data_IF_233872177927
#
_entry.id   IF_233872177927
#
_cell.length_a   1.000
_cell.length_b   1.000
_cell.length_c   1.000
_cell.angle_alpha   90.00
_cell.angle_beta   90.00
_cell.angle_gamma   90.00
#
_symmetry.space_group_name_H-M   'P 1'
#
loop_
_entity.id
_entity.type
_entity.pdbx_description
1 polymer ?
#
# COMPACT_ATOMS: atom_id res chain seq x y z
N UNK A 1 -9.42 36.06 -30.93
CA UNK A 1 -8.43 35.36 -30.18
C UNK A 1 -7.13 35.08 -30.81
N UNK A 2 -5.82 34.82 -30.38
CA UNK A 2 -4.72 34.20 -30.50
C UNK A 2 -5.35 32.76 -31.13
N UNK A 3 -4.78 32.51 -31.76
CA UNK A 3 -4.55 30.89 -32.38
C UNK A 3 -3.44 30.28 -31.10
N UNK A 4 -3.79 29.12 -30.67
CA UNK A 4 -2.81 28.59 -29.83
C UNK A 4 -1.71 28.05 -30.26
N UNK A 5 -0.71 28.10 -29.83
CA UNK A 5 0.64 27.12 -30.58
C UNK A 5 0.40 25.98 -30.39
N UNK A 6 0.76 24.95 -31.37
CA UNK A 6 0.77 24.37 -32.05
C UNK A 6 1.45 22.94 -30.86
N UNK A 7 2.21 23.92 -29.93
CA UNK A 7 2.98 22.69 -28.91
C UNK A 7 3.08 23.72 -27.55
N UNK A 8 2.68 23.31 -26.75
CA UNK A 8 2.18 23.66 -25.69
C UNK A 8 2.50 22.65 -24.26
N UNK A 9 3.89 22.74 -24.17
CA UNK A 9 4.29 21.60 -22.85
C UNK A 9 4.23 22.37 -21.50
N UNK A 10 3.35 21.14 -20.81
CA UNK A 10 3.10 21.37 -19.18
C UNK A 10 4.29 20.78 -18.57
N UNK A 11 4.91 20.76 -17.47
CA UNK A 11 6.00 20.36 -17.09
C UNK A 11 5.29 19.85 -15.44
N UNK A 12 4.74 18.64 -14.98
CA UNK A 12 4.59 18.34 -13.63
C UNK A 12 5.81 17.44 -12.80
N UNK A 13 5.95 18.06 -11.78
CA UNK A 13 6.81 17.25 -10.81
C UNK A 13 5.51 17.20 -9.52
N UNK A 14 5.79 15.80 -9.49
CA UNK A 14 5.11 15.26 -8.08
C UNK A 14 5.96 14.96 -6.87
N UNK A 15 5.11 15.13 -6.22
CA UNK A 15 6.46 14.80 -4.87
C UNK A 15 5.21 14.25 -3.59
N UNK A 16 5.82 13.24 -2.88
CA UNK A 16 5.48 12.61 -1.79
C UNK A 16 5.14 14.07 -0.28
N UNK A 17 4.54 12.95 0.59
CA UNK A 17 4.51 14.20 1.71
C UNK A 17 5.34 14.27 2.07
N UNK A 18 6.53 13.70 2.27
CA UNK A 18 7.83 13.79 2.84
C UNK A 18 8.71 14.72 1.87
N UNK A 19 8.18 15.09 0.40
CA UNK A 19 9.23 16.54 -0.25
C UNK A 19 9.96 15.29 -1.00
N UNK A 20 9.68 13.96 -1.09
CA UNK A 20 10.45 13.75 -1.92
C UNK A 20 10.13 13.17 -3.29
N UNK A 21 10.84 13.54 -4.44
CA UNK A 21 10.36 13.29 -5.96
C UNK A 21 9.47 11.95 -6.09
N UNK A 22 8.06 11.71 -6.56
CA UNK A 22 7.63 10.55 -6.70
C UNK A 22 7.59 9.89 -8.38
N UNK A 23 8.51 9.02 -8.59
CA UNK A 23 8.29 8.22 -9.61
C UNK A 23 7.06 7.13 -9.70
N UNK A 24 6.59 6.89 -11.28
CA UNK A 24 5.67 5.88 -11.51
C UNK A 24 4.14 6.79 -10.99
N UNK A 25 4.34 7.73 -10.59
CA UNK A 25 2.89 8.76 -10.49
C UNK A 25 2.10 9.04 -12.08
N UNK A 26 0.61 8.44 -12.15
CA UNK A 26 0.57 8.46 -13.23
C UNK A 26 -0.75 9.74 -13.17
N UNK A 27 -0.05 11.16 -14.03
CA UNK A 27 -0.73 12.39 -14.50
C UNK A 27 -1.64 12.35 -15.40
N UNK A 28 -2.72 12.72 -15.12
CA UNK A 28 -4.06 13.23 -16.09
C UNK A 28 -3.96 14.57 -16.57
N UNK A 29 -4.11 15.13 -17.37
CA UNK A 29 -4.61 16.61 -17.54
C UNK A 29 -5.69 16.61 -18.44
N UNK A 30 -6.72 17.43 -18.12
CA UNK A 30 -7.85 17.29 -18.93
C UNK A 30 -8.42 19.38 -19.18
N UNK A 31 -8.83 19.01 -20.46
CA UNK A 31 -9.01 20.19 -21.08
C UNK A 31 -10.93 20.26 -21.44
N UNK A 32 -11.55 20.85 -22.28
CA UNK A 32 -12.94 20.85 -22.50
C UNK A 32 -12.74 19.48 -23.78
N UNK A 33 -11.56 19.56 -24.54
CA UNK A 33 -11.84 18.94 -25.45
C UNK A 33 -11.57 17.57 -25.06
N UNK A 34 -10.47 17.43 -23.97
CA UNK A 34 -10.41 16.02 -24.02
C UNK A 34 -9.11 15.79 -22.95
N UNK A 35 -8.03 14.99 -22.62
CA UNK A 35 -7.33 14.34 -21.88
C UNK A 35 -5.98 13.66 -22.70
N UNK A 36 -5.00 14.53 -21.76
CA UNK A 36 -4.20 13.25 -21.99
C UNK A 36 -3.17 12.80 -20.56
N UNK A 37 -2.60 11.49 -20.58
CA UNK A 37 -2.02 10.97 -19.21
C UNK A 37 -0.91 10.89 -19.94
N UNK A 38 0.00 10.64 -18.45
CA UNK A 38 1.58 10.16 -18.76
C UNK A 38 2.07 10.14 -17.45
N UNK A 39 2.86 9.01 -16.80
CA UNK A 39 4.04 8.52 -15.66
C UNK A 39 5.17 9.43 -15.61
N UNK A 40 5.24 9.98 -14.17
CA UNK A 40 6.15 10.63 -13.62
C UNK A 40 7.33 9.70 -13.54
N UNK A 41 8.82 10.31 -13.73
CA UNK A 41 9.75 9.66 -14.24
C UNK A 41 10.39 9.45 -12.42
N UNK A 42 11.92 8.92 -12.54
CA UNK A 42 12.48 8.79 -11.37
C UNK A 42 13.00 10.16 -10.30
N UNK A 43 12.82 11.04 -11.31
CA UNK A 43 12.69 12.55 -11.08
C UNK A 43 11.82 13.10 -10.16
N UNK A 44 10.46 12.30 -10.58
CA UNK A 44 9.25 12.83 -10.23
C UNK A 44 8.57 13.98 -11.36
N UNK A 45 9.00 13.68 -12.07
CA UNK A 45 8.47 14.82 -13.42
C UNK A 45 7.81 13.93 -14.31
N UNK A 46 6.74 14.32 -15.28
CA UNK A 46 6.12 14.27 -16.45
C UNK A 46 5.58 15.60 -17.38
N UNK A 47 5.91 15.46 -18.67
CA UNK A 47 6.20 16.41 -19.59
C UNK A 47 4.64 15.98 -20.09
N UNK A 48 3.72 16.87 -20.61
CA UNK A 48 2.11 16.56 -21.13
C UNK A 48 2.19 18.20 -22.22
N UNK A 49 1.70 17.50 -23.61
CA UNK A 49 1.27 18.79 -24.62
C UNK A 49 -0.09 19.05 -24.60
N UNK A 50 -0.69 20.28 -23.94
CA UNK A 50 -2.05 20.33 -24.30
C UNK A 50 -2.34 20.07 -25.87
N UNK A 51 -1.79 20.30 -26.62
CA UNK A 51 -1.99 20.21 -27.84
C UNK A 51 -2.67 18.96 -27.85
N UNK A 52 -2.08 17.87 -27.43
CA UNK A 52 -2.22 16.54 -27.61
C UNK A 52 -3.64 15.71 -26.71
N UNK A 53 -4.37 16.87 -25.76
CA UNK A 53 -5.75 16.65 -25.43
C UNK A 53 -6.90 17.44 -25.78
N UNK A 54 -5.85 17.87 -27.09
CA UNK A 54 -7.56 18.61 -27.81
C UNK A 54 -7.50 19.76 -28.27
N UNK A 55 -8.44 20.68 -28.46
CA UNK A 55 -8.12 22.41 -29.04
C UNK A 55 -8.44 23.12 -27.49
N UNK A 56 -7.84 23.60 -27.42
CA UNK A 56 -7.23 25.21 -25.99
C UNK A 56 -7.34 26.41 -26.98
N UNK A 57 -7.28 27.09 -25.77
CA UNK A 57 -7.25 28.74 -26.05
C UNK A 57 -5.96 29.02 -24.28
N UNK A 58 -5.47 30.14 -25.06
CA UNK A 58 -4.83 30.67 -23.73
C UNK A 58 -6.20 31.68 -23.21
N UNK A 59 -6.06 31.00 -21.54
CA UNK A 59 -7.33 31.74 -21.06
C UNK A 59 -8.24 30.62 -20.42
N UNK A 60 -7.91 29.54 -21.13
CA UNK A 60 -8.83 28.08 -21.04
C UNK A 60 -7.85 27.67 -19.26
N UNK A 61 -9.17 27.13 -18.89
CA UNK A 61 -8.67 26.10 -17.37
C UNK A 61 -8.17 24.45 -17.65
N UNK A 62 -7.37 24.06 -17.00
CA UNK A 62 -6.74 22.82 -17.20
C UNK A 62 -6.88 22.28 -16.01
N UNK A 63 -7.78 20.91 -15.98
CA UNK A 63 -7.52 20.17 -14.35
C UNK A 63 -6.69 19.20 -14.72
N UNK A 64 -5.76 19.03 -13.77
CA UNK A 64 -4.58 18.08 -13.16
C UNK A 64 -4.57 17.35 -12.74
N UNK A 65 -4.78 15.82 -12.54
CA UNK A 65 -5.19 15.16 -11.64
C UNK A 65 -3.49 14.31 -11.86
N UNK A 66 -3.07 14.13 -10.27
CA UNK A 66 -1.65 13.01 -10.15
C UNK A 66 -2.60 12.23 -8.96
N UNK A 67 -2.12 10.41 -9.52
CA UNK A 67 -2.77 9.09 -8.62
C UNK A 67 -1.81 8.12 -8.70
N UNK A 68 -1.19 8.22 -7.29
CA UNK A 68 -0.64 6.78 -6.95
C UNK A 68 -0.66 6.12 -6.21
N UNK A 69 -1.09 4.64 -6.49
CA UNK A 69 -1.73 3.69 -5.21
C UNK A 69 -0.67 3.40 -4.42
N UNK A 70 -1.69 4.11 -3.21
CA UNK A 70 -0.78 3.84 -1.17
C UNK A 70 -0.20 5.31 -1.29
N UNK A 71 0.08 5.95 -2.45
CA UNK A 71 0.65 7.76 -2.27
C UNK A 71 -0.49 8.59 -2.41
N UNK A 72 -1.49 8.41 -2.60
CA UNK A 72 -2.52 9.67 -2.86
C UNK A 72 -3.38 9.81 -3.84
N UNK A 73 -3.93 11.00 -4.23
CA UNK A 73 -4.21 11.96 -5.31
C UNK A 73 -4.37 13.43 -5.00
N UNK A 74 -3.67 13.81 -6.03
CA UNK A 74 -3.76 15.22 -5.99
C UNK A 74 -4.85 16.01 -7.14
N UNK A 75 -5.72 16.93 -6.97
CA UNK A 75 -6.45 17.31 -8.42
C UNK A 75 -5.89 18.95 -8.03
N UNK A 76 -5.43 19.64 -9.26
CA UNK A 76 -4.98 21.00 -9.55
C UNK A 76 -5.59 21.75 -10.58
N UNK A 77 -5.70 23.19 -10.85
CA UNK A 77 -6.23 23.44 -11.47
C UNK A 77 -5.39 24.49 -12.52
N UNK A 78 -5.07 24.59 -13.63
CA UNK A 78 -4.23 25.65 -14.40
C UNK A 78 -4.48 26.59 -15.32
N UNK A 79 -4.42 27.98 -15.51
CA UNK A 79 -5.22 28.13 -16.33
C UNK A 79 -3.89 28.27 -17.42
N UNK A 80 -4.45 28.11 -18.91
CA UNK A 80 -2.95 28.10 -19.77
C UNK A 80 -2.92 29.70 -20.30
N UNK A 81 -1.49 29.32 -20.58
CA UNK A 81 -1.12 30.81 -21.07
C UNK A 81 -0.29 30.16 -22.57
N UNK A 82 -0.17 31.67 -23.02
CA UNK A 82 1.04 31.76 -24.68
C UNK A 82 2.10 30.25 -24.28
N UNK A 83 2.95 30.66 -23.27
CA UNK A 83 4.02 30.22 -22.74
C UNK A 83 4.33 28.99 -22.43
N UNK A 84 5.28 28.06 -22.57
CA UNK A 84 5.49 26.57 -21.39
C UNK A 84 5.03 26.77 -19.90
N UNK A 85 4.58 26.23 -19.45
CA UNK A 85 4.34 25.82 -17.85
C UNK A 85 5.28 24.72 -17.02
N UNK A 86 5.42 25.16 -15.88
CA UNK A 86 5.70 24.36 -14.63
C UNK A 86 4.47 24.51 -13.75
N UNK A 87 4.47 23.21 -13.30
CA UNK A 87 3.52 22.96 -12.14
C UNK A 87 4.21 21.74 -10.53
N UNK A 88 4.15 22.21 -9.82
CA UNK A 88 4.41 21.69 -8.54
C UNK A 88 3.25 20.98 -8.09
N UNK A 89 3.26 19.67 -7.51
CA UNK A 89 2.29 19.09 -6.88
C UNK A 89 2.70 18.28 -5.57
N UNK A 90 2.00 18.03 -4.44
CA UNK A 90 2.33 16.90 -3.58
C UNK A 90 1.25 16.36 -3.21
N UNK A 91 1.54 15.03 -3.67
CA UNK A 91 0.62 13.94 -3.06
C UNK A 91 0.11 14.13 -1.90
N UNK A 92 -1.79 14.32 -1.47
CA UNK A 92 -1.61 13.54 -0.36
C UNK A 92 -2.36 12.49 -0.35
N UNK A 93 -2.18 12.42 0.95
CA UNK A 93 -2.72 10.67 1.04
C UNK A 93 -3.90 11.00 1.22
N UNK A 94 -4.67 10.60 0.11
CA UNK A 94 -6.21 10.68 0.46
C UNK A 94 -6.79 9.24 1.48
N UNK A 95 -6.76 9.89 2.52
CA UNK A 95 -7.63 9.42 3.58
C UNK A 95 -8.97 9.43 3.26
N UNK A 96 -9.30 7.73 3.64
CA UNK A 96 -11.07 7.21 3.12
C UNK A 96 -11.70 7.98 3.97
N UNK A 97 -11.62 8.93 4.81
CA UNK A 97 -12.39 9.65 6.07
C UNK A 97 -12.65 10.63 5.92
N UNK A 98 -13.99 11.41 4.85
CA UNK A 98 -14.58 12.05 4.38
C UNK A 98 -15.27 12.36 5.64
N UNK A 99 -14.71 13.84 6.71
CA UNK A 99 -15.58 14.56 7.68
C UNK A 99 -16.46 15.97 6.77
N UNK A 100 -17.88 16.00 7.02
CA UNK A 100 -18.45 17.45 6.30
C UNK A 100 -17.88 18.09 8.00
N UNK A 101 -17.42 19.52 7.51
CA UNK A 101 -17.29 20.61 8.27
C UNK A 101 -18.64 21.26 8.74
N UNK A 102 -19.42 20.99 10.14
CA UNK A 102 -20.44 21.94 10.17
C UNK A 102 -19.90 23.04 11.63
N UNK A 103 -20.26 24.09 10.54
CA UNK A 103 -19.95 25.64 11.86
C UNK A 103 -21.23 25.73 12.63
N UNK A 104 -21.27 24.60 13.54
CA UNK A 104 -21.66 24.44 14.90
C UNK A 104 -20.96 24.62 15.81
N UNK A 105 -21.09 24.81 17.09
CA UNK A 105 -20.11 24.60 18.47
C UNK A 105 -20.32 23.25 18.63
N UNK A 106 -20.27 22.93 17.98
CA UNK A 106 -20.07 20.77 19.18
C UNK A 106 -18.69 20.69 18.58
N UNK A 107 -18.46 19.79 20.05
CA UNK A 107 -17.11 19.12 20.57
C UNK A 107 -16.55 18.55 19.76
N UNK A 108 -15.46 19.04 19.00
CA UNK A 108 -14.64 18.16 17.99
C UNK A 108 -13.88 16.71 18.34
N UNK A 109 -14.98 15.67 17.64
CA UNK A 109 -14.44 14.14 18.01
C UNK A 109 -13.65 14.13 16.92
N UNK A 110 -12.23 14.27 17.98
CA UNK A 110 -11.02 13.99 16.66
C UNK A 110 -10.54 12.43 17.01
N UNK A 111 -10.63 11.87 15.53
CA UNK A 111 -10.35 10.01 15.65
C UNK A 111 -8.41 10.55 14.60
N UNK A 112 -7.73 9.92 15.52
CA UNK A 112 -6.93 9.57 14.81
C UNK A 112 -6.48 8.15 14.30
N UNK A 113 -6.40 7.95 13.04
CA UNK A 113 -6.16 6.26 12.33
C UNK A 113 -5.08 6.35 11.73
N UNK A 114 -4.30 5.25 12.30
CA UNK A 114 -2.99 5.39 11.72
C UNK A 114 -2.87 4.82 9.97
N UNK A 115 -2.97 5.14 9.13
CA UNK A 115 -3.09 4.58 7.51
C UNK A 115 -1.85 4.03 7.05
N UNK A 116 -0.70 3.83 7.75
CA UNK A 116 0.69 3.37 7.49
C UNK A 116 1.14 2.85 8.82
N UNK A 117 1.97 1.67 8.96
CA UNK A 117 2.80 0.97 9.79
C UNK A 117 4.25 0.20 9.06
N UNK A 118 5.34 0.81 9.42
CA UNK A 118 6.71 0.66 8.80
C UNK A 118 6.64 1.10 7.74
N UNK A 119 6.00 2.32 7.67
CA UNK A 119 6.48 3.03 6.25
C UNK A 119 5.52 2.04 4.80
N UNK A 120 4.19 0.96 5.20
CA UNK A 120 3.58 0.29 4.34
C UNK A 120 1.92 0.59 4.95
N UNK A 121 0.85 0.79 3.74
CA UNK A 121 0.00 1.08 4.30
C UNK A 121 -0.58 0.13 5.44
N UNK A 122 -1.53 0.22 5.96
CA UNK A 122 -2.47 -0.28 6.90
C UNK A 122 -3.71 -1.09 6.12
N UNK A 123 -3.31 -2.74 5.67
CA UNK A 123 -4.46 -3.36 4.94
C UNK A 123 -5.10 -4.69 5.88
N UNK A 124 -6.17 -5.41 5.26
CA UNK A 124 -6.02 -6.48 5.79
C UNK A 124 -5.21 -7.81 5.89
N UNK A 125 -4.17 -7.17 4.89
CA UNK A 125 -3.15 -8.24 4.12
C UNK A 125 -1.69 -7.84 5.33
N UNK A 126 -1.75 -6.68 5.98
CA UNK A 126 -1.02 -5.74 6.69
C UNK A 126 -1.41 -5.04 7.69
N UNK A 127 -1.97 -5.84 8.55
CA UNK A 127 -2.79 -5.24 9.85
C UNK A 127 -1.83 -4.47 10.62
N UNK A 128 -2.02 -3.85 11.53
CA UNK A 128 -1.18 -2.94 12.71
C UNK A 128 -1.12 -4.32 13.65
N UNK A 129 0.16 -4.16 14.44
CA UNK A 129 0.58 -5.24 15.10
C UNK A 129 0.09 -5.03 16.70
N UNK A 130 -0.79 -6.01 16.83
CA UNK A 130 -2.06 -6.08 17.96
C UNK A 130 -1.21 -6.24 19.14
N UNK A 131 -0.45 -6.07 20.17
CA UNK A 131 0.29 -6.76 21.43
C UNK A 131 -1.30 -6.53 22.31
N UNK A 132 -1.38 -8.12 22.18
CA UNK A 132 -2.18 -8.81 23.28
C UNK A 132 -1.70 -8.77 24.34
N UNK A 133 -1.79 -7.96 25.79
CA UNK A 133 -0.99 -8.13 26.92
C UNK A 133 -2.51 -9.52 27.53
N UNK A 134 -1.73 -10.37 27.81
CA UNK A 134 -2.90 -11.55 27.87
C UNK A 134 -2.71 -10.60 29.99
N UNK A 135 -3.81 -11.40 30.52
CA UNK A 135 -4.48 -10.52 32.00
C UNK A 135 -3.64 -11.15 32.91
N UNK A 136 -2.33 -12.05 32.68
CA UNK A 136 -1.23 -12.34 33.45
C UNK A 136 0.01 -11.68 33.69
N UNK A 137 -0.09 -10.30 32.48
CA UNK A 137 1.16 -9.69 32.70
C UNK A 137 2.47 -10.24 31.73
N UNK A 138 2.51 -11.33 31.04
CA UNK A 138 3.34 -12.05 30.64
C UNK A 138 3.36 -11.48 29.17
N UNK A 139 4.16 -10.62 28.45
CA UNK A 139 4.22 -9.89 26.86
C UNK A 139 4.43 -11.39 26.03
N UNK A 140 2.77 -11.99 25.87
CA UNK A 140 3.01 -13.30 24.96
C UNK A 140 3.95 -12.92 23.79
N UNK A 141 4.78 -11.68 23.57
CA UNK A 141 5.38 -10.83 22.42
C UNK A 141 6.68 -11.92 21.57
N UNK A 142 5.63 -13.29 21.41
CA UNK A 142 6.67 -13.55 20.86
C UNK A 142 6.26 -13.79 19.44
N UNK A 143 5.79 -12.87 18.52
CA UNK A 143 5.16 -12.42 17.56
C UNK A 143 5.85 -13.20 16.27
N UNK A 144 5.54 -14.31 16.12
CA UNK A 144 5.77 -15.03 15.72
C UNK A 144 4.74 -14.89 13.98
N UNK A 145 5.97 -15.03 12.81
CA UNK A 145 5.37 -15.16 11.78
C UNK A 145 4.46 -16.54 11.58
N UNK A 146 3.46 -16.20 11.25
CA UNK A 146 2.67 -17.85 11.16
C UNK A 146 2.39 -18.87 10.01
N UNK A 147 2.61 -19.59 9.30
CA UNK A 147 2.43 -20.62 7.95
C UNK A 147 1.58 -21.91 8.35
N UNK A 148 0.69 -21.86 7.71
CA UNK A 148 -0.62 -22.72 7.92
C UNK A 148 -0.68 -23.79 6.62
N UNK A 149 -1.05 -25.28 6.37
CA UNK A 149 -1.37 -25.61 5.94
C UNK A 149 -2.38 -27.06 6.54
N UNK A 150 -3.25 -27.13 5.50
CA UNK A 150 -4.55 -28.02 5.27
C UNK A 150 -4.67 -28.86 4.59
N UNK A 151 -5.17 -30.04 5.21
CA UNK A 151 -5.85 -31.61 4.48
C UNK A 151 -6.90 -31.05 3.57
N UNK A 152 -7.35 -31.96 2.68
CA UNK A 152 -8.83 -31.84 1.73
C UNK A 152 -9.75 -32.09 2.99
N UNK A 153 -10.05 -32.22 4.08
CA UNK A 153 -11.32 -31.87 4.80
C UNK A 153 -11.12 -30.47 5.57
N UNK A 154 -10.37 -29.77 5.13
CA UNK A 154 -10.17 -28.59 5.26
C UNK A 154 -9.76 -28.57 7.06
N UNK A 155 -8.80 -29.80 7.31
CA UNK A 155 -8.51 -29.63 9.30
C UNK A 155 -6.79 -29.09 8.91
N UNK A 156 -6.50 -28.32 9.94
CA UNK A 156 -4.62 -28.00 10.21
C UNK A 156 -4.07 -28.99 10.55
N UNK A 157 -3.02 -29.10 9.42
CA UNK A 157 -2.24 -30.58 9.16
C UNK A 157 -0.93 -30.20 9.93
N UNK A 158 -0.52 -29.21 9.29
CA UNK A 158 0.38 -28.30 10.06
C UNK A 158 0.67 -27.01 10.09
N UNK A 159 1.49 -26.08 11.11
CA UNK A 159 1.92 -24.93 11.84
C UNK A 159 3.01 -24.69 11.86
N UNK A 160 3.57 -23.81 11.30
CA UNK A 160 4.92 -23.43 11.08
C UNK A 160 4.60 -21.42 12.28
N UNK A 161 6.08 -21.34 12.64
CA UNK A 161 6.20 -20.20 13.48
C UNK A 161 7.59 -19.91 12.94
N UNK A 162 8.23 -18.51 12.52
CA UNK A 162 8.99 -18.10 12.81
C UNK A 162 9.32 -16.45 12.86
N UNK A 163 10.31 -16.01 12.54
CA UNK A 163 10.66 -14.34 13.44
C UNK A 163 9.62 -13.88 12.08
N UNK A 164 9.27 -12.53 12.53
CA UNK A 164 8.67 -11.48 11.01
C UNK A 164 9.68 -11.22 10.43
N UNK A 165 9.51 -11.31 8.73
CA UNK A 165 10.36 -11.50 8.19
C UNK A 165 10.81 -12.74 7.20
N UNK A 166 10.94 -13.55 8.46
CA UNK A 166 11.03 -14.76 7.54
C UNK A 166 10.82 -15.31 6.10
N UNK A 167 11.47 -15.65 5.00
CA UNK A 167 10.31 -16.45 4.28
C UNK A 167 10.55 -17.92 4.52
N UNK A 168 9.75 -18.83 3.15
CA UNK A 168 9.40 -19.83 3.39
C UNK A 168 10.31 -20.79 3.54
N UNK A 169 11.38 -20.41 2.49
CA UNK A 169 12.57 -20.65 1.98
C UNK A 169 14.04 -20.94 2.83
N UNK A 170 13.63 -20.37 4.03
CA UNK A 170 14.65 -19.72 5.31
C UNK A 170 14.59 -21.31 6.05
N UNK A 171 16.18 -21.48 6.52
CA UNK A 171 15.99 -22.42 7.99
C UNK A 171 16.04 -21.99 9.26
N UNK A 172 14.74 -21.29 9.40
CA UNK A 172 14.32 -20.22 10.66
C UNK A 172 13.11 -20.90 11.33
N UNK A 173 11.97 -21.44 10.97
CA UNK A 173 11.17 -22.31 11.72
C UNK A 173 10.95 -23.33 12.36
N UNK A 174 10.38 -23.17 13.22
CA UNK A 174 9.33 -23.86 13.92
C UNK A 174 8.52 -24.90 13.56
N UNK A 175 8.21 -25.63 13.15
CA UNK A 175 6.88 -26.61 12.65
C UNK A 175 6.47 -28.00 13.39
N UNK A 176 5.66 -27.73 13.54
CA UNK A 176 4.42 -29.03 14.05
C UNK A 176 3.78 -29.45 13.08
N UNK A 177 3.25 -30.46 13.40
CA UNK A 177 2.12 -31.35 12.51
C UNK A 177 1.35 -31.72 13.56
N UNK A 178 0.11 -31.43 13.14
CA UNK A 178 -1.08 -31.86 14.11
C UNK A 178 -1.29 -33.53 13.14
N UNK A 179 -1.80 -34.55 14.45
CA UNK A 179 -2.46 -36.07 13.45
C UNK A 179 -3.58 -35.85 14.03
N UNK A 180 -4.59 -36.91 13.57
CA UNK A 180 -6.18 -36.87 13.87
C UNK A 180 -6.81 -38.40 14.42
N UNK A 181 -7.19 -38.21 15.25
CA UNK A 181 -8.41 -39.51 15.56
C UNK A 181 -9.84 -38.81 15.15
N UNK A 182 -10.44 -39.77 14.09
CA UNK A 182 -11.57 -38.95 13.00
C UNK A 182 -11.70 -37.37 13.23
N UNK A 183 -12.55 -36.17 13.88
CA UNK A 183 -12.33 -35.03 13.97
C UNK A 183 -11.46 -33.82 14.80
N UNK A 184 -10.78 -35.11 15.49
CA UNK A 184 -10.10 -34.21 16.75
C UNK A 184 -8.68 -34.70 16.43
N UNK A 185 -8.05 -33.67 16.68
CA UNK A 185 -6.65 -33.00 16.84
C UNK A 185 -6.02 -34.49 18.05
N UNK A 186 -5.19 -35.49 17.78
CA UNK A 186 -5.25 -36.53 18.48
C UNK A 186 -3.63 -36.17 18.73
N UNK A 187 -2.34 -35.99 18.03
CA UNK A 187 -1.08 -35.64 18.68
C UNK A 187 -0.96 -34.01 18.00
N UNK A 188 -0.09 -33.73 18.40
CA UNK A 188 0.93 -32.56 18.55
C UNK A 188 2.77 -32.77 18.33
N UNK A 189 3.26 -33.06 17.02
CA UNK A 189 4.85 -33.69 16.67
C UNK A 189 5.15 -32.48 16.51
N UNK A 190 6.45 -32.46 16.58
CA UNK A 190 7.57 -31.34 16.44
C UNK A 190 8.36 -32.13 14.69
N UNK A 191 8.98 -31.16 14.19
CA UNK A 191 9.61 -32.08 12.38
C UNK A 191 11.01 -31.88 13.33
N UNK A 192 11.70 -33.04 13.05
CA UNK A 192 12.48 -33.28 13.55
C UNK A 192 12.77 -34.02 15.09
N UNK A 193 11.35 -34.18 15.37
CA UNK A 193 11.38 -34.39 17.42
C UNK A 193 12.33 -32.81 17.76
N UNK A 194 12.30 -31.95 17.11
CA UNK A 194 12.99 -30.68 18.11
C UNK A 194 12.09 -29.16 18.26
N UNK A 195 12.02 -28.78 19.07
CA UNK A 195 11.08 -27.29 18.85
C UNK A 195 12.31 -26.03 18.49
N UNK A 196 13.35 -26.67 18.01
CA UNK A 196 14.23 -25.26 16.98
C UNK A 196 13.74 -24.66 16.13
N UNK A 197 14.26 -23.58 15.71
CA UNK A 197 13.71 -22.71 14.68
C UNK A 197 14.61 -22.62 13.49
N UNK A 198 15.24 -24.02 13.07
CA UNK A 198 16.14 -24.14 12.30
C UNK A 198 15.12 -25.25 10.70
N UNK A 199 13.67 -25.32 10.74
CA UNK A 199 13.54 -25.71 9.77
C UNK A 199 12.99 -25.05 8.69
N UNK A 200 13.06 -25.61 7.35
CA UNK A 200 11.92 -24.91 6.31
C UNK A 200 10.99 -25.05 6.34
N UNK A 201 10.03 -23.90 6.19
CA UNK A 201 8.37 -24.56 5.71
C UNK A 201 8.24 -25.07 4.56
N UNK A 202 9.00 -24.46 3.23
CA UNK A 202 8.48 -25.40 2.27
C UNK A 202 8.96 -27.00 2.07
N UNK A 203 9.54 -27.16 2.84
CA UNK A 203 10.20 -28.83 3.12
C UNK A 203 8.72 -29.55 4.36
N UNK A 204 7.74 -28.86 4.73
CA UNK A 204 7.21 -29.06 6.03
C UNK A 204 6.71 -30.79 5.80
N UNK A 205 6.61 -30.86 4.75
CA UNK A 205 5.82 -32.32 4.18
C UNK A 205 7.09 -33.72 3.66
N UNK A 206 9.05 -33.52 4.08
CA UNK A 206 9.10 -34.09 3.95
C UNK A 206 10.48 -34.68 5.47
N UNK A 207 9.60 -34.06 6.50
CA UNK A 207 10.44 -34.08 7.81
C UNK A 207 9.84 -35.04 8.61
N UNK A 208 10.35 -35.92 9.04
CA UNK A 208 10.29 -37.24 10.20
C UNK A 208 9.37 -36.01 11.41
N UNK A 209 8.53 -36.89 12.09
CA UNK A 209 7.64 -35.76 12.81
C UNK A 209 7.29 -37.05 13.91
N UNK A 210 7.60 -36.44 15.34
CA UNK A 210 8.14 -36.99 16.19
C UNK A 210 7.87 -36.12 18.02
#
# INVERSE_FOLDING_TARGET
>A
MPTPPSSHPVRIKVYGIDNAPENGVTVTLTVTAGSISGDTNSSGEVVLNVANAGSWSVGDTATIVATKTAAGTKTETLVLTSSPQTLSMTLAETSDLYYEESESDNYVLNFSLLTTFDGEKVTHSNPLPVSVVDNNGLNSNREYKVSRAYDSSNRLVYLGKAVPGTTKGEAKWQIIQHTFSGNKPADTLFAGGSDAFDKVWDNRTSYDYS
#
